data_IF_308519484191
#
_entry.id   IF_308519484191
#
_cell.length_a   1.000
_cell.length_b   1.000
_cell.length_c   1.000
_cell.angle_alpha   90.00
_cell.angle_beta   90.00
_cell.angle_gamma   90.00
#
_symmetry.space_group_name_H-M   'P 1'
#
loop_
_entity.id
_entity.type
_entity.pdbx_description
1 polymer ?
#
# COMPACT_ATOMS: atom_id res chain seq x y z
N UNK A 1 -15.12 -26.59 27.88
CA UNK A 1 -14.23 -25.43 28.37
C UNK A 1 -13.73 -24.20 27.60
N UNK A 2 -14.33 -23.21 27.51
CA UNK A 2 -14.10 -22.45 26.32
C UNK A 2 -12.54 -21.62 26.20
N UNK A 3 -12.14 -21.59 25.67
CA UNK A 3 -11.01 -20.47 25.91
C UNK A 3 -11.32 -19.49 25.22
N UNK A 4 -11.00 -18.45 25.95
CA UNK A 4 -11.53 -17.00 25.81
C UNK A 4 -10.30 -16.06 25.28
N UNK A 5 -10.15 -15.96 23.71
CA UNK A 5 -9.43 -15.29 23.36
C UNK A 5 -9.68 -13.61 23.57
N UNK A 6 -8.45 -13.65 24.43
CA UNK A 6 -8.41 -11.67 24.87
C UNK A 6 -7.75 -11.28 23.75
N UNK A 7 -8.20 -10.05 23.46
CA UNK A 7 -7.67 -9.25 21.87
C UNK A 7 -6.26 -8.55 22.64
N UNK A 8 -5.63 -8.96 22.25
CA UNK A 8 -4.30 -8.21 22.58
C UNK A 8 -4.20 -6.97 22.54
N UNK A 9 -4.26 -6.08 23.66
CA UNK A 9 -4.26 -4.65 23.61
C UNK A 9 -3.21 -4.38 23.41
N UNK A 10 -2.89 -3.68 21.67
CA UNK A 10 -1.35 -2.70 21.18
C UNK A 10 -1.34 -1.96 21.98
N UNK A 11 0.06 -1.54 22.82
CA UNK A 11 0.49 -0.68 23.23
C UNK A 11 0.10 0.83 22.96
N UNK A 12 -0.95 1.78 23.69
CA UNK A 12 -1.28 3.03 22.54
C UNK A 12 -0.28 3.91 23.15
N UNK A 13 0.55 4.21 21.96
CA UNK A 13 2.29 5.08 21.75
C UNK A 13 1.29 6.65 21.97
N UNK A 14 2.13 7.77 23.08
CA UNK A 14 1.21 9.21 23.36
C UNK A 14 1.91 9.73 22.07
N UNK A 15 1.29 10.42 21.51
CA UNK A 15 2.01 11.23 20.34
C UNK A 15 3.30 11.83 19.90
N UNK A 16 3.88 12.00 21.18
CA UNK A 16 5.55 12.56 21.04
C UNK A 16 6.20 11.53 20.61
N UNK A 17 5.95 10.24 21.34
CA UNK A 17 6.68 8.73 21.29
C UNK A 17 6.44 8.59 19.49
N UNK A 18 4.66 8.55 19.10
CA UNK A 18 4.94 8.55 17.59
C UNK A 18 5.53 9.79 16.48
N UNK A 19 5.58 11.04 16.95
CA UNK A 19 6.69 11.77 16.16
C UNK A 19 7.82 11.44 16.08
N UNK A 20 8.38 10.88 17.25
CA UNK A 20 10.26 11.03 17.56
C UNK A 20 10.23 9.40 17.02
N UNK A 21 9.19 8.79 16.95
CA UNK A 21 9.78 7.27 15.73
C UNK A 21 9.98 7.71 14.22
N UNK A 22 8.53 8.09 13.88
CA UNK A 22 8.73 8.70 12.48
C UNK A 22 9.86 9.71 12.10
N UNK A 23 10.41 10.56 13.02
CA UNK A 23 11.85 11.65 12.69
C UNK A 23 12.63 10.62 12.62
N UNK A 24 12.89 9.49 14.05
CA UNK A 24 14.17 8.39 13.92
C UNK A 24 14.32 8.20 12.07
N UNK A 25 12.42 7.43 11.68
CA UNK A 25 12.84 6.72 10.52
C UNK A 25 13.02 7.71 9.22
N UNK A 26 12.91 8.96 9.28
CA UNK A 26 13.60 9.64 8.87
C UNK A 26 14.32 9.99 8.55
N UNK A 27 14.90 10.43 9.55
CA UNK A 27 16.25 10.45 9.98
C UNK A 27 17.36 8.91 8.84
N UNK A 28 16.76 7.80 9.24
CA UNK A 28 17.89 6.49 9.10
C UNK A 28 17.31 7.05 7.55
N UNK A 29 16.22 6.96 6.67
CA UNK A 29 16.38 7.23 5.48
C UNK A 29 17.33 8.09 4.88
N UNK A 30 17.43 9.26 5.24
CA UNK A 30 17.91 10.80 4.68
C UNK A 30 19.45 10.31 4.65
N UNK A 31 20.53 8.76 5.45
CA UNK A 31 21.44 8.88 5.61
C UNK A 31 21.88 7.62 4.62
N UNK A 32 20.46 7.25 4.00
CA UNK A 32 20.68 6.24 2.94
C UNK A 32 20.37 6.59 1.48
N UNK A 33 19.61 7.51 1.69
CA UNK A 33 19.27 8.18 -0.09
C UNK A 33 18.12 9.39 0.26
N UNK A 34 17.58 10.06 -0.88
CA UNK A 34 17.09 11.20 -0.76
C UNK A 34 15.81 10.86 -0.23
N UNK A 35 15.54 11.45 1.31
CA UNK A 35 14.11 11.21 1.60
C UNK A 35 12.88 11.89 1.21
N UNK A 36 13.22 12.65 0.34
CA UNK A 36 12.18 13.71 -0.20
C UNK A 36 12.32 13.49 -2.26
N UNK A 37 12.01 12.41 -2.76
CA UNK A 37 12.14 11.89 -4.32
C UNK A 37 10.68 12.92 -5.02
N UNK A 38 11.07 13.29 -5.45
CA UNK A 38 10.08 14.23 -6.61
C UNK A 38 9.92 13.65 -8.27
N UNK A 39 10.61 12.37 -8.57
CA UNK A 39 11.04 11.69 -9.73
C UNK A 39 9.74 10.91 -10.23
N UNK A 40 8.89 10.36 -9.28
CA UNK A 40 7.86 9.23 -9.68
C UNK A 40 6.67 10.26 -10.26
N UNK A 41 6.39 9.76 -11.82
CA UNK A 41 5.37 10.49 -12.48
C UNK A 41 3.99 9.62 -12.57
N UNK A 42 3.12 9.41 -11.78
CA UNK A 42 1.52 8.94 -12.19
C UNK A 42 1.12 9.27 -13.81
N UNK A 43 0.28 8.11 -14.07
CA UNK A 43 0.08 8.15 -15.28
C UNK A 43 -1.69 7.91 -15.08
N UNK A 44 -2.20 7.87 -14.15
CA UNK A 44 -3.80 6.88 -13.75
C UNK A 44 -4.10 7.52 -12.52
N UNK A 45 -5.36 7.73 -12.19
CA UNK A 45 -5.83 8.46 -11.07
C UNK A 45 -7.17 7.30 -10.49
N UNK A 46 -7.21 6.99 -9.70
CA UNK A 46 -8.05 5.83 -8.83
C UNK A 46 -9.54 5.91 -9.49
N UNK A 47 -10.03 7.03 -9.35
CA UNK A 47 -11.73 7.16 -10.16
C UNK A 47 -11.72 6.99 -11.30
N UNK A 48 -10.48 7.36 -12.19
CA UNK A 48 -10.67 7.16 -14.02
C UNK A 48 -10.44 5.51 -13.72
N UNK A 49 -9.09 5.18 -13.15
CA UNK A 49 -9.36 3.35 -13.16
C UNK A 49 -10.84 2.59 -12.42
N UNK A 50 -10.97 3.23 -11.78
CA UNK A 50 -12.50 2.62 -11.40
C UNK A 50 -13.89 2.52 -12.11
N UNK A 51 -13.95 3.93 -12.85
CA UNK A 51 -14.72 4.13 -13.97
C UNK A 51 -14.51 3.25 -15.14
N UNK A 52 -13.30 3.15 -15.50
CA UNK A 52 -13.23 2.00 -16.65
C UNK A 52 -13.09 0.77 -16.65
N UNK A 53 -12.74 0.28 -16.00
CA UNK A 53 -12.72 -0.81 -15.32
C UNK A 53 -12.94 -1.89 -14.39
N UNK A 54 -14.06 -0.66 -13.33
CA UNK A 54 -14.88 -1.51 -11.94
C UNK A 54 -15.98 -2.38 -12.50
N UNK A 55 -16.81 -1.85 -13.61
CA UNK A 55 -17.42 -3.22 -14.06
C UNK A 55 -16.94 -3.97 -15.19
N UNK A 56 -15.94 -4.18 -15.46
CA UNK A 56 -14.87 -5.24 -16.07
C UNK A 56 -14.81 -6.58 -15.47
N UNK A 57 -15.64 -8.01 -16.02
CA UNK A 57 -15.11 -8.54 -15.08
C UNK A 57 -13.65 -9.53 -14.88
N UNK A 58 -12.95 -10.07 -13.81
CA UNK A 58 -12.17 -10.78 -14.12
C UNK A 58 -11.27 -11.53 -15.14
N UNK A 59 -12.19 -12.28 -15.77
CA UNK A 59 -11.70 -12.86 -16.80
C UNK A 59 -11.48 -12.03 -18.41
N UNK A 60 -11.62 -10.81 -18.52
CA UNK A 60 -11.63 -10.10 -19.58
C UNK A 60 -10.63 -9.01 -18.97
N UNK A 61 -10.04 -8.72 -17.53
CA UNK A 61 -9.53 -7.65 -17.45
C UNK A 61 -8.18 -7.82 -17.50
N UNK A 62 -7.57 -9.19 -16.75
CA UNK A 62 -6.70 -10.06 -16.01
C UNK A 62 -5.85 -10.04 -17.37
N UNK A 63 -6.37 -10.70 -18.73
CA UNK A 63 -5.53 -11.13 -19.91
C UNK A 63 -5.33 -9.64 -20.50
N UNK A 64 -5.61 -8.66 -20.58
CA UNK A 64 -5.39 -7.17 -21.24
C UNK A 64 -3.67 -6.66 -20.32
N UNK A 65 -3.90 -7.03 -19.32
CA UNK A 65 -2.50 -6.90 -18.48
C UNK A 65 -1.60 -4.98 -18.85
N UNK A 66 -3.00 -4.80 -18.01
CA UNK A 66 -3.65 -3.30 -18.08
C UNK A 66 -1.93 -2.36 -17.19
N UNK A 67 -0.81 -1.77 -17.61
CA UNK A 67 0.49 -1.58 -16.79
C UNK A 67 -0.48 0.11 -16.15
N UNK A 68 -0.30 0.00 -14.93
CA UNK A 68 -0.84 1.65 -14.62
C UNK A 68 0.63 2.51 -13.80
N UNK A 69 0.72 3.91 -13.02
CA UNK A 69 1.63 4.25 -12.46
C UNK A 69 0.42 4.95 -11.08
N UNK A 70 0.08 5.02 -10.30
CA UNK A 70 -0.70 5.46 -8.89
C UNK A 70 0.48 6.37 -7.87
N UNK A 71 -0.21 7.28 -7.31
CA UNK A 71 0.38 7.47 -6.11
C UNK A 71 -0.56 8.16 -5.38
N UNK A 72 -0.56 8.13 -4.15
CA UNK A 72 -1.49 8.89 -2.72
C UNK A 72 -1.06 8.43 -1.68
N UNK A 73 -1.90 8.66 -0.96
CA UNK A 73 -1.77 8.65 0.89
C UNK A 73 -2.16 7.52 1.00
N UNK A 74 -1.14 6.48 1.62
CA UNK A 74 -1.66 5.43 2.50
C UNK A 74 -2.63 5.45 3.24
N UNK A 75 -3.38 4.69 3.12
CA UNK A 75 -4.71 4.83 4.53
C UNK A 75 -4.95 3.63 5.47
N UNK A 76 -4.96 2.33 4.38
CA UNK A 76 -5.19 1.33 5.08
C UNK A 76 -3.53 0.39 4.66
N UNK A 77 -3.22 -0.42 5.89
CA UNK A 77 -2.23 -1.45 5.72
C UNK A 77 -2.29 -2.26 6.32
N UNK A 78 -2.08 -3.69 5.01
CA UNK A 78 -2.40 -5.53 5.74
C UNK A 78 -1.20 -6.37 5.83
N UNK A 79 -0.46 -6.72 6.62
CA UNK A 79 0.49 -7.69 5.98
C UNK A 79 -0.14 -9.22 6.16
N UNK A 80 -0.06 -9.76 5.42
CA UNK A 80 -0.11 -11.20 4.93
C UNK A 80 1.05 -12.14 4.81
N UNK A 81 2.25 -12.48 5.69
CA UNK A 81 2.91 -13.29 5.16
C UNK A 81 4.01 -12.78 4.13
N UNK A 82 4.01 -13.34 3.03
CA UNK A 82 4.61 -13.00 1.76
C UNK A 82 3.66 -12.25 0.83
N UNK A 83 2.82 -11.91 1.00
CA UNK A 83 1.82 -10.93 0.39
C UNK A 83 1.66 -10.25 1.72
N UNK A 84 1.38 -8.26 1.36
CA UNK A 84 1.08 -7.44 1.78
C UNK A 84 0.17 -6.27 0.68
N UNK A 85 -0.97 -5.76 1.35
CA UNK A 85 -2.36 -4.89 0.95
C UNK A 85 -1.63 -3.69 1.31
N UNK A 86 -2.23 -2.78 0.81
CA UNK A 86 -2.22 -1.16 0.92
C UNK A 86 -3.51 -0.72 0.51
N UNK A 87 -4.25 0.17 1.37
CA UNK A 87 -5.38 1.33 0.51
C UNK A 87 -4.65 2.52 0.08
N UNK A 88 -4.10 3.28 -0.81
CA UNK A 88 -4.09 4.56 -1.14
C UNK A 88 -5.05 5.42 -1.61
N UNK A 89 -5.00 6.53 -1.11
CA UNK A 89 -6.40 7.52 -1.60
C UNK A 89 -5.25 8.65 -2.23
N UNK A 90 -5.72 8.94 -3.54
CA UNK A 90 -5.31 9.98 -4.34
C UNK A 90 -6.12 10.89 -4.29
N UNK A 91 -6.30 12.11 -5.25
CA UNK A 91 -6.88 13.61 -5.17
C UNK A 91 -8.84 12.82 -5.85
N UNK A 92 -8.42 11.66 -6.12
CA UNK A 92 -10.10 11.30 -7.04
C UNK A 92 -10.57 10.58 -6.75
N UNK A 93 -10.19 9.55 -5.92
CA UNK A 93 -10.85 8.70 -4.72
C UNK A 93 -9.28 7.50 -4.39
N UNK A 94 -9.79 6.05 -3.82
CA UNK A 94 -9.35 5.16 -3.52
C UNK A 94 -9.03 4.09 -4.39
N UNK A 95 -7.79 2.96 -4.60
CA UNK A 95 -7.29 2.08 -4.89
C UNK A 95 -6.51 1.07 -3.70
N UNK A 96 -6.37 -0.20 -4.36
CA UNK A 96 -5.93 -1.01 -3.16
C UNK A 96 -4.45 -1.07 -4.34
N UNK A 97 -3.46 -1.43 -3.70
CA UNK A 97 -2.35 -1.91 -3.97
C UNK A 97 -1.81 -3.59 -3.38
N UNK A 98 -1.95 -4.21 -4.34
CA UNK A 98 -1.26 -5.55 -3.81
C UNK A 98 0.33 -6.02 -4.24
N UNK A 99 1.28 -6.00 -3.14
CA UNK A 99 2.55 -6.61 -3.25
C UNK A 99 3.13 -7.85 -2.94
N UNK A 100 3.91 -8.37 -3.35
CA UNK A 100 3.84 -9.96 -3.46
C UNK A 100 5.02 -10.26 -3.92
N UNK A 101 6.00 -11.63 -3.69
CA UNK A 101 7.35 -11.56 -3.65
C UNK A 101 7.63 -11.81 -5.56
N UNK A 102 6.30 -11.73 -6.08
CA UNK A 102 6.58 -11.38 -7.92
C UNK A 102 6.45 -10.46 -7.80
N UNK A 103 5.81 -9.61 -8.04
CA UNK A 103 5.78 -8.20 -8.30
C UNK A 103 6.84 -7.43 -7.95
N UNK A 104 7.63 -7.17 -6.79
CA UNK A 104 7.87 -6.38 -5.95
C UNK A 104 9.82 -7.15 -5.23
N UNK A 105 10.76 -6.35 -5.32
CA UNK A 105 11.70 -7.03 -4.78
C UNK A 105 11.54 -7.44 -3.45
N UNK A 106 12.28 -8.33 -2.68
CA UNK A 106 12.14 -8.22 -0.86
C UNK A 106 12.34 -7.57 -0.34
N UNK A 107 13.80 -6.62 -1.06
CA UNK A 107 13.83 -5.27 -0.05
C UNK A 107 12.47 -4.57 0.31
N UNK A 108 11.73 -4.41 -1.02
CA UNK A 108 10.29 -3.66 -0.74
C UNK A 108 9.74 -4.05 0.12
N UNK A 109 9.34 -5.34 0.51
CA UNK A 109 8.22 -5.77 0.67
C UNK A 109 8.70 -6.23 2.52
N UNK A 110 9.70 -5.95 2.87
CA UNK A 110 11.04 -5.44 3.79
C UNK A 110 10.58 -3.97 5.00
N UNK A 111 11.02 -3.47 3.50
CA UNK A 111 10.53 -1.88 3.82
C UNK A 111 9.33 -1.69 4.02
N UNK A 112 8.22 -1.96 2.94
CA UNK A 112 6.84 -2.05 3.69
C UNK A 112 6.19 -1.91 4.95
N UNK A 113 6.91 -3.14 5.83
CA UNK A 113 6.64 -3.09 7.35
C UNK A 113 7.08 -1.56 7.97
N UNK A 114 7.99 -0.86 7.66
CA UNK A 114 8.75 0.07 8.60
C UNK A 114 7.55 1.68 7.89
N UNK A 115 6.73 1.57 6.57
CA UNK A 115 6.14 2.26 5.92
C UNK A 115 4.89 2.46 7.07
N UNK A 116 4.11 3.60 7.40
CA UNK A 116 3.62 4.76 8.01
C UNK A 116 1.78 4.92 7.21
N UNK A 117 1.35 4.68 8.12
CA UNK A 117 -0.27 5.21 7.34
C UNK A 117 -0.04 6.84 7.45
N UNK A 118 -0.93 7.35 6.58
CA UNK A 118 -0.50 8.58 6.15
C UNK A 118 0.70 9.16 5.02
N UNK A 119 1.71 7.89 5.18
CA UNK A 119 3.37 8.13 4.07
C UNK A 119 2.65 8.22 2.77
N UNK A 120 3.12 8.92 1.75
CA UNK A 120 3.27 9.24 0.37
C UNK A 120 3.69 8.17 -0.49
N UNK A 121 2.89 7.44 -1.16
CA UNK A 121 3.47 5.93 -1.45
C UNK A 121 3.08 6.17 -3.33
N UNK A 122 3.92 5.85 -3.97
CA UNK A 122 4.22 5.47 -5.76
C UNK A 122 3.97 4.03 -6.03
N UNK A 123 3.13 3.77 -6.71
CA UNK A 123 2.84 2.01 -7.16
C UNK A 123 2.96 2.07 -8.64
N UNK A 124 3.52 1.23 -8.95
CA UNK A 124 3.99 0.67 -10.91
C UNK A 124 3.54 -0.71 -10.62
N UNK A 125 2.71 -1.08 -12.05
CA UNK A 125 1.90 -2.35 -11.84
C UNK A 125 0.94 -2.65 -12.76
N UNK A 126 0.44 -3.67 -12.80
CA UNK A 126 -0.67 -4.19 -13.31
C UNK A 126 -1.93 -4.33 -13.10
N UNK A 127 -2.79 -4.15 -13.88
CA UNK A 127 -4.45 -4.16 -12.86
C UNK A 127 -4.86 -5.48 -12.93
N UNK A 128 -5.29 -5.86 -12.01
CA UNK A 128 -6.23 -6.97 -11.87
C UNK A 128 -7.35 -6.88 -10.86
N UNK A 129 -8.29 -7.91 -11.17
CA UNK A 129 -9.25 -8.61 -9.95
C UNK A 129 -9.23 -9.14 -9.18
N UNK A 130 -9.31 -8.94 -7.53
CA UNK A 130 -8.85 -10.20 -6.31
C UNK A 130 -9.89 -11.42 -6.88
N UNK A 131 -9.92 -12.31 -6.62
CA UNK A 131 -11.02 -13.32 -6.03
C UNK A 131 -11.93 -12.97 -5.08
N UNK A 132 -12.52 -12.53 -4.97
CA UNK A 132 -13.65 -12.06 -3.57
C UNK A 132 -14.25 -13.85 -4.05
N UNK A 133 -14.06 -14.06 -2.80
CA UNK A 133 -14.46 -15.16 -2.00
C UNK A 133 -16.10 -14.70 -1.60
N UNK A 134 -17.26 -15.57 -2.27
CA UNK A 134 -18.55 -14.96 -1.59
C UNK A 134 -18.85 -15.30 -0.39
#
# INVERSE_FOLDING_TARGET
MSEQNHPQTEPQLDENQIIALRREKLNNIRQQRNAYPNDFKRDSFAADLQAQYGEIGKEELDPQAVPVKIAGRMMLKRQMGKASFATIQDVTGQIQLYLNNKGVSQEVLDGFNHWDLGDIVGAEGTLFKPTTAN
#
